data_IF_745711428560
#
_entry.id   IF_745711428560
#
_cell.length_a   1.000
_cell.length_b   1.000
_cell.length_c   1.000
_cell.angle_alpha   90.00
_cell.angle_beta   90.00
_cell.angle_gamma   90.00
#
_symmetry.space_group_name_H-M   'P 1'
#
loop_
_entity.id
_entity.type
_entity.pdbx_description
1 polymer ?
#
# COMPACT_ATOMS: atom_id res chain seq x y z
N UNK A 1 -9.41 -16.28 6.13
CA UNK A 1 -9.86 -14.76 5.57
C UNK A 1 -8.72 -14.20 5.30
N UNK A 2 -7.47 -14.24 4.86
CA UNK A 2 -6.61 -13.53 4.26
C UNK A 2 -6.86 -11.85 4.73
N UNK A 3 -6.03 -11.37 4.61
CA UNK A 3 -5.89 -10.00 5.10
C UNK A 3 -6.28 -8.91 3.71
N UNK A 4 -5.89 -9.40 2.28
CA UNK A 4 -6.17 -9.00 1.34
C UNK A 4 -7.74 -9.45 1.19
N UNK A 5 -8.60 -10.65 1.88
CA UNK A 5 -10.00 -10.93 1.32
C UNK A 5 -10.71 -9.59 2.51
N UNK A 6 -10.18 -9.54 3.79
CA UNK A 6 -10.74 -8.69 4.73
C UNK A 6 -10.55 -7.10 3.61
N UNK A 7 -9.79 -6.62 3.39
CA UNK A 7 -9.63 -5.51 2.59
C UNK A 7 -10.77 -5.18 1.38
N UNK A 8 -10.76 -6.21 0.59
CA UNK A 8 -11.65 -6.50 -0.73
C UNK A 8 -12.71 -6.54 -0.12
N UNK A 9 -13.23 -7.12 1.28
CA UNK A 9 -14.46 -6.99 1.72
C UNK A 9 -14.90 -5.71 1.96
N UNK A 10 -14.31 -5.12 2.79
CA UNK A 10 -14.57 -3.67 3.28
C UNK A 10 -14.59 -2.72 2.19
N UNK A 11 -13.78 -2.83 0.99
CA UNK A 11 -14.12 -2.06 0.19
C UNK A 11 -15.53 -2.31 -0.74
N UNK A 12 -15.63 -3.41 -1.04
CA UNK A 12 -16.93 -4.24 -1.53
C UNK A 12 -18.92 -3.28 -0.54
N UNK A 13 -18.15 -3.05 0.79
CA UNK A 13 -19.01 -3.02 1.64
C UNK A 13 -19.79 -1.10 1.28
N UNK A 14 -19.00 -0.48 0.68
CA UNK A 14 -18.88 0.96 0.49
C UNK A 14 -19.73 1.39 -0.40
N UNK A 15 -20.85 2.24 -0.27
CA UNK A 15 -21.77 2.96 -1.31
C UNK A 15 -20.63 3.76 -2.19
N UNK A 16 -20.41 3.60 -2.95
CA UNK A 16 -18.83 4.32 -3.71
C UNK A 16 -19.66 4.57 -4.91
N UNK A 17 -19.85 5.80 -4.90
CA UNK A 17 -19.85 6.42 -6.43
C UNK A 17 -18.75 6.41 -7.54
N UNK A 18 -17.64 5.66 -6.92
CA UNK A 18 -16.36 5.46 -7.65
C UNK A 18 -15.74 4.16 -7.25
N UNK A 19 -15.50 2.82 -8.40
CA UNK A 19 -14.92 1.94 -8.32
C UNK A 19 -13.52 2.31 -8.30
N UNK A 20 -12.91 2.46 -7.35
CA UNK A 20 -11.26 2.19 -7.32
C UNK A 20 -10.29 0.97 -6.95
N UNK A 21 -10.09 0.25 -7.95
CA UNK A 21 -8.89 -0.88 -8.60
C UNK A 21 -7.59 -0.87 -7.47
N UNK A 22 -7.52 -1.71 -6.75
CA UNK A 22 -5.69 -1.90 -6.16
C UNK A 22 -5.52 -3.19 -6.64
N UNK A 23 -4.79 -3.25 -6.84
CA UNK A 23 -3.20 -4.50 -7.47
C UNK A 23 -2.06 -4.33 -6.28
N UNK A 24 -2.49 -5.36 -5.66
CA UNK A 24 -1.09 -5.86 -4.40
C UNK A 24 -0.38 -6.71 -4.78
N UNK A 25 1.05 -6.38 -5.02
CA UNK A 25 1.80 -7.50 -5.59
C UNK A 25 2.97 -6.83 -4.58
N UNK A 26 4.01 -8.12 -4.32
CA UNK A 26 4.98 -8.11 -2.88
C UNK A 26 5.59 -6.88 -2.58
N UNK A 27 6.04 -5.75 -3.53
CA UNK A 27 6.47 -4.79 -3.19
C UNK A 27 5.94 -3.45 -3.61
N UNK A 28 4.44 -3.80 -4.39
CA UNK A 28 4.01 -2.28 -5.25
C UNK A 28 2.58 -2.12 -4.78
N UNK A 29 2.06 -1.02 -4.59
CA UNK A 29 0.71 -0.79 -4.59
C UNK A 29 0.13 -0.28 -5.77
N UNK A 30 -1.50 -0.74 -6.36
CA UNK A 30 -1.35 0.15 -7.83
C UNK A 30 -2.78 0.49 -7.51
N UNK A 31 -3.25 1.87 -7.38
CA UNK A 31 -4.04 2.35 -7.50
C UNK A 31 -4.52 2.67 -9.40
N UNK A 32 -5.82 2.92 -9.57
CA UNK A 32 -6.49 3.39 -10.38
C UNK A 32 -7.62 4.01 -10.18
N UNK A 33 -8.02 5.28 -10.36
CA UNK A 33 -9.18 5.74 -10.52
C UNK A 33 -9.81 5.84 -11.96
N UNK A 34 -10.93 5.36 -12.24
CA UNK A 34 -11.50 5.21 -13.84
C UNK A 34 -11.82 6.67 -13.85
N UNK A 35 -12.89 6.98 -12.99
CA UNK A 35 -13.54 8.49 -13.43
C UNK A 35 -12.54 9.48 -13.77
N UNK A 36 -11.18 9.50 -13.37
CA UNK A 36 -9.74 10.72 -13.89
C UNK A 36 -9.28 10.12 -14.87
N UNK A 37 -9.26 8.39 -14.95
CA UNK A 37 -8.49 8.04 -15.58
C UNK A 37 -7.11 8.30 -15.14
N UNK A 38 -6.72 7.98 -13.69
CA UNK A 38 -5.29 8.04 -12.97
C UNK A 38 -4.99 6.95 -12.67
N UNK A 39 -3.61 6.92 -12.63
CA UNK A 39 -3.02 5.53 -12.24
C UNK A 39 -2.36 6.13 -11.21
N UNK A 40 -2.16 6.23 -9.71
CA UNK A 40 -1.27 5.93 -8.31
C UNK A 40 -0.72 5.27 -7.87
N UNK A 41 0.84 4.76 -8.30
CA UNK A 41 1.92 3.70 -7.91
C UNK A 41 2.46 3.53 -6.82
N UNK A 42 2.75 2.70 -5.81
CA UNK A 42 3.90 2.57 -4.66
C UNK A 42 4.44 1.86 -4.77
N UNK A 43 5.93 1.71 -5.05
CA UNK A 43 7.01 0.78 -5.41
C UNK A 43 7.66 1.01 -4.15
N UNK A 44 8.31 0.30 -3.49
CA UNK A 44 9.37 0.00 -2.75
C UNK A 44 9.71 -1.18 -2.51
N UNK A 45 11.52 -1.38 -1.80
CA UNK A 45 12.38 -2.48 -1.99
C UNK A 45 11.66 -3.42 -0.82
N UNK A 46 10.86 -4.95 -1.15
CA UNK A 46 10.69 -5.34 -0.06
C UNK A 46 11.65 -5.98 1.01
N UNK A 47 12.96 -5.49 0.36
CA UNK A 47 14.10 -6.85 1.25
C UNK A 47 14.12 -5.57 2.51
N UNK A 48 13.94 -4.32 2.49
CA UNK A 48 14.40 -3.29 3.43
C UNK A 48 12.55 -3.34 4.73
N UNK A 49 11.30 -3.13 3.22
CA UNK A 49 10.72 -2.65 3.82
C UNK A 49 9.02 -3.94 3.48
N UNK A 50 9.04 -4.87 4.15
CA UNK A 50 8.80 -5.98 4.23
C UNK A 50 7.17 -6.48 4.39
N UNK A 51 6.95 -5.09 5.12
CA UNK A 51 5.25 -5.16 5.16
C UNK A 51 4.71 -4.04 4.69
N UNK A 52 3.33 -3.89 4.20
CA UNK A 52 2.29 -3.45 4.05
C UNK A 52 1.24 -3.11 4.87
N UNK A 53 1.30 -1.88 5.73
CA UNK A 53 -0.22 -1.79 6.26
C UNK A 53 -0.87 -0.91 5.47
N UNK A 54 -2.24 -0.91 5.42
CA UNK A 54 -3.26 -0.30 5.01
C UNK A 54 -4.25 0.55 6.09
N UNK A 55 -4.26 2.18 5.98
CA UNK A 55 -5.53 2.80 6.66
C UNK A 55 -6.04 3.19 5.74
N UNK A 56 -7.62 2.72 6.53
CA UNK A 56 -8.53 2.91 6.00
C UNK A 56 -9.23 4.03 7.02
N UNK A 57 -9.91 5.16 6.68
CA UNK A 57 -10.84 6.27 7.17
C UNK A 57 -11.79 5.94 6.05
N UNK A 58 -13.28 5.73 7.00
CA UNK A 58 -14.73 5.39 6.46
C UNK A 58 -15.41 6.69 6.45
N UNK A 59 -14.85 8.15 6.93
CA UNK A 59 -15.92 9.27 7.38
C UNK A 59 -16.00 9.38 8.75
N UNK A 60 -14.74 8.50 9.41
CA UNK A 60 -14.98 8.65 10.93
C UNK A 60 -14.23 9.65 11.43
N UNK A 61 -13.13 10.25 10.51
CA UNK A 61 -12.34 11.91 10.47
C UNK A 61 -12.49 12.91 9.86
N UNK A 62 -13.35 13.73 10.60
CA UNK A 62 -13.65 14.77 9.70
C UNK A 62 -14.71 14.51 8.50
N UNK A 63 -15.81 12.87 8.46
CA UNK A 63 -16.26 12.59 7.35
C UNK A 63 -15.60 12.76 5.88
N UNK A 64 -13.73 12.74 5.95
CA UNK A 64 -13.31 11.96 4.83
C UNK A 64 -13.45 11.21 4.72
N UNK A 65 -12.96 10.35 3.94
CA UNK A 65 -12.58 8.86 2.72
C UNK A 65 -11.03 8.66 2.30
N UNK A 66 -10.40 8.30 3.07
CA UNK A 66 -8.81 7.95 2.64
C UNK A 66 -8.46 6.66 2.72
N UNK A 67 -7.72 6.56 2.23
CA UNK A 67 -7.09 5.02 1.64
C UNK A 67 -5.65 5.62 2.09
N UNK A 68 -4.68 4.71 2.85
CA UNK A 68 -3.27 5.34 3.15
C UNK A 68 -2.29 3.64 2.76
N UNK A 69 -1.92 3.49 1.91
CA UNK A 69 -0.80 2.18 1.75
C UNK A 69 0.26 2.84 2.37
N UNK A 70 1.02 1.71 3.77
CA UNK A 70 2.16 2.32 4.61
C UNK A 70 2.91 0.68 4.23
N UNK A 71 3.84 1.01 3.81
CA UNK A 71 5.05 0.56 3.45
C UNK A 71 5.36 0.42 4.86
N UNK A 72 6.45 -0.54 5.83
CA UNK A 72 6.73 -0.62 7.18
C UNK A 72 7.70 -1.53 7.14
N UNK A 73 8.73 -1.23 8.16
CA UNK A 73 10.22 -2.33 8.65
C UNK A 73 9.69 -3.58 10.06
N UNK A 74 8.26 -2.77 10.22
CA UNK A 74 7.65 -3.91 11.02
C UNK A 74 5.93 -3.58 10.48
N UNK A 75 5.53 -5.17 11.07
CA UNK A 75 3.77 -5.39 11.10
C UNK A 75 3.45 -4.91 12.14
N UNK A 76 2.02 -4.28 12.38
CA UNK A 76 1.25 -4.12 13.23
C UNK A 76 1.64 -2.14 13.95
N UNK A 77 0.85 -2.03 14.47
CA UNK A 77 1.46 -0.53 15.29
C UNK A 77 1.81 -0.29 16.15
N UNK A 78 2.00 -1.49 16.63
CA UNK A 78 2.41 -2.04 18.38
C UNK A 78 3.88 -2.38 18.23
N UNK A 79 5.35 -2.24 18.63
CA UNK A 79 6.42 -2.68 18.37
C UNK A 79 6.69 -4.12 19.22
N UNK A 80 6.11 -3.93 20.77
CA UNK A 80 6.19 -4.66 21.40
C UNK A 80 5.40 -6.40 20.88
N UNK A 81 4.40 -5.95 19.79
CA UNK A 81 3.85 -7.24 19.66
C UNK A 81 4.37 -7.83 18.07
N UNK A 82 4.95 -6.68 17.18
CA UNK A 82 5.59 -6.88 16.33
C UNK A 82 6.94 -7.34 16.70
N UNK A 83 7.63 -7.17 17.57
CA UNK A 83 9.07 -8.12 18.35
C UNK A 83 8.31 -9.43 18.66
N UNK A 84 7.08 -9.88 19.48
CA UNK A 84 6.88 -10.83 20.08
C UNK A 84 6.44 -11.62 18.71
N UNK A 85 5.98 -11.52 17.82
CA UNK A 85 5.79 -12.12 16.34
C UNK A 85 6.69 -12.20 15.65
N UNK A 86 8.26 -12.16 15.50
CA UNK A 86 8.95 -11.78 15.16
C UNK A 86 9.26 -11.09 13.65
N UNK A 87 8.06 -9.99 13.77
CA UNK A 87 7.30 -9.30 12.13
C UNK A 87 8.27 -8.25 12.51
N UNK A 88 9.38 -7.73 13.79
CA UNK A 88 9.92 -6.12 13.37
C UNK A 88 11.68 -6.67 12.96
N UNK A 89 11.93 -5.32 12.24
CA UNK A 89 13.23 -4.97 12.16
C UNK A 89 14.29 -4.59 12.91
N UNK A 90 15.56 -4.97 12.78
CA UNK A 90 16.39 -4.91 13.78
C UNK A 90 17.27 -4.12 13.24
N UNK A 91 17.57 -3.21 13.16
CA UNK A 91 18.69 -1.89 13.57
C UNK A 91 20.09 -2.69 14.32
N UNK A 92 21.19 -2.86 13.81
CA UNK A 92 22.56 -2.84 14.88
C UNK A 92 22.70 -1.78 15.15
N UNK A 93 23.59 -1.92 16.13
CA UNK A 93 23.77 -0.24 17.22
C UNK A 93 25.25 -0.03 15.66
N UNK A 94 25.02 1.18 15.84
CA UNK A 94 25.44 2.07 14.62
C UNK A 94 25.04 1.58 13.13
N UNK A 95 24.46 0.68 12.91
CA UNK A 95 23.84 0.41 11.55
C UNK A 95 23.15 1.57 11.23
N UNK A 96 23.00 1.32 9.54
CA UNK A 96 22.09 2.30 8.79
C UNK A 96 21.62 1.59 8.20
N UNK A 97 20.00 1.88 7.91
CA UNK A 97 19.43 1.31 6.76
C UNK A 97 19.02 2.55 6.23
N UNK A 98 19.03 2.48 4.75
CA UNK A 98 18.30 2.93 3.69
C UNK A 98 17.72 2.30 2.59
N UNK A 99 16.69 3.00 2.33
CA UNK A 99 15.49 2.55 1.59
C UNK A 99 14.89 3.77 0.76
N UNK A 100 14.31 3.27 -0.65
CA UNK A 100 13.41 4.17 -0.89
C UNK A 100 12.34 3.99 -1.36
N UNK A 101 11.02 4.70 -2.06
CA UNK A 101 10.31 4.53 -2.43
C UNK A 101 9.83 5.57 -3.53
N UNK A 102 9.06 5.11 -4.63
CA UNK A 102 8.46 6.07 -5.47
C UNK A 102 6.95 5.99 -5.45
N UNK A 103 6.65 6.76 -5.68
CA UNK A 103 5.38 7.47 -6.25
C UNK A 103 5.30 7.61 -7.38
N UNK A 104 4.70 7.15 -8.58
CA UNK A 104 4.14 7.53 -9.39
C UNK A 104 2.94 7.85 -9.86
N UNK A 105 2.60 8.69 -10.74
CA UNK A 105 1.11 9.65 -10.61
C UNK A 105 1.00 9.24 -12.02
N UNK A 106 0.38 8.90 -12.84
CA UNK A 106 0.17 9.07 -14.41
C UNK A 106 -1.51 8.91 -14.85
N UNK A 107 -1.64 9.65 -15.92
CA UNK A 107 -3.33 9.41 -16.72
C UNK A 107 -2.80 8.33 -17.93
N UNK A 108 -4.16 7.90 -17.96
CA UNK A 108 -4.53 6.89 -18.62
C UNK A 108 -5.52 5.79 -18.89
N UNK A 109 -5.43 4.77 -19.64
CA UNK A 109 -6.06 3.61 -19.41
C UNK A 109 -5.23 2.85 -17.64
N UNK A 110 -6.26 1.69 -17.46
CA UNK A 110 -5.30 1.13 -15.76
C UNK A 110 -4.49 0.55 -16.55
N UNK A 111 -2.96 0.49 -15.59
CA UNK A 111 -1.87 -0.14 -15.41
C UNK A 111 -1.88 -1.73 -15.47
N UNK A 112 -1.30 -2.20 -16.18
CA UNK A 112 -1.12 -3.50 -16.04
C UNK A 112 -0.41 -4.30 -14.32
N UNK A 113 0.34 -3.09 -13.90
CA UNK A 113 1.36 -3.16 -12.93
C UNK A 113 2.11 -2.39 -12.70
N UNK A 114 3.07 -2.22 -11.94
CA UNK A 114 4.05 -1.26 -11.47
C UNK A 114 5.36 -2.21 -11.52
N UNK A 115 6.63 -1.45 -11.87
CA UNK A 115 7.88 -2.29 -11.54
C UNK A 115 8.30 -1.55 -10.02
N UNK A 116 9.26 -2.28 -9.82
CA UNK A 116 10.05 -1.77 -8.38
C UNK A 116 10.38 0.00 -8.27
N UNK A 117 10.92 0.11 -9.49
CA UNK A 117 11.87 1.58 -10.10
C UNK A 117 10.33 2.31 -10.45
N UNK A 118 9.25 2.06 -10.26
CA UNK A 118 7.65 2.94 -9.88
C UNK A 118 7.42 3.15 -11.76
N UNK A 119 7.84 2.68 -12.38
CA UNK A 119 7.76 2.59 -13.87
C UNK A 119 6.35 1.57 -14.20
N UNK A 120 4.95 2.13 -14.87
CA UNK A 120 3.68 1.81 -15.03
C UNK A 120 3.98 0.64 -15.99
N UNK A 121 3.48 -0.65 -16.64
CA UNK A 121 3.57 -2.05 -16.94
C UNK A 121 2.37 -1.56 -17.68
N UNK A 122 2.05 -1.53 -18.75
CA UNK A 122 0.96 -1.55 -19.82
C UNK A 122 0.44 -2.81 -20.31
N UNK A 123 -0.55 -3.20 -20.52
CA UNK A 123 -1.18 -4.34 -21.17
C UNK A 123 -1.17 -3.86 -22.98
#
# INVERSE_FOLDING_TARGET
>A
MTNLERFSSALDRKPVDRLLTWDFVDNEALLYDPERRLNIGLSYPARAVPYLGIWLDEGGLAGQYNIAPEPATAAMDRLDLARMWGTSSVLEARGTLEWHRNITVESGGKAAGLTENGRLLRS
#
